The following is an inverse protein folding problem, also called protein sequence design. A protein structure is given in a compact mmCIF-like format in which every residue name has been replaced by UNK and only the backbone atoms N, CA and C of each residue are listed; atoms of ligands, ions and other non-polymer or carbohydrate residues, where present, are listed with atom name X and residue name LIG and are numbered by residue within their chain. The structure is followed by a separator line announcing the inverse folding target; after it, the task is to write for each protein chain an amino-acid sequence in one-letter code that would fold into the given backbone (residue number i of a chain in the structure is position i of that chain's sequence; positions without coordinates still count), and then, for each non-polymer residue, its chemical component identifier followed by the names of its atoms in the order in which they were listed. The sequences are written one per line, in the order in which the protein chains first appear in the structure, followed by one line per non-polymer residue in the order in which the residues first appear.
data_IF_506495773227
#
_entry.id   IF_506495773227
#
_cell.length_a   1.000
_cell.length_b   1.000
_cell.length_c   1.000
_cell.angle_alpha   90.00
_cell.angle_beta   90.00
_cell.angle_gamma   90.00
#
_symmetry.space_group_name_H-M   'P 1'
#
loop_
_entity.id
_entity.type
_entity.pdbx_description
1 polymer ?
#
# COMPACT_ATOMS: atom_id res chain seq x y z
N UNK A 1 -8.55 -18.87 7.30
CA UNK A 1 -8.61 -17.27 6.55
C UNK A 1 -8.12 -16.75 5.57
N UNK A 2 -8.57 -17.03 4.14
CA UNK A 2 -7.59 -16.63 3.17
C UNK A 2 -6.81 -15.28 3.02
N UNK A 3 -5.59 -14.93 3.14
CA UNK A 3 -4.48 -13.68 3.77
C UNK A 3 -5.09 -12.58 2.08
N UNK A 4 -5.63 -13.25 1.22
CA UNK A 4 -6.26 -12.16 0.44
C UNK A 4 -7.10 -11.30 0.99
N UNK A 5 -8.15 -12.15 1.86
CA UNK A 5 -9.22 -11.30 2.32
C UNK A 5 -8.40 -10.63 3.36
N UNK A 6 -7.60 -10.55 4.23
CA UNK A 6 -6.80 -10.14 5.02
C UNK A 6 -5.98 -8.59 4.58
N UNK A 7 -5.45 -8.89 3.31
CA UNK A 7 -5.06 -7.73 2.76
C UNK A 7 -5.62 -6.70 2.21
N UNK A 8 -7.25 -6.77 1.74
CA UNK A 8 -8.17 -6.04 1.23
C UNK A 8 -8.63 -5.00 1.98
N UNK A 9 -9.12 -6.13 3.68
CA UNK A 9 -9.32 -4.93 4.31
C UNK A 9 -8.10 -4.35 5.12
N UNK A 10 -6.74 -4.97 5.23
CA UNK A 10 -5.61 -3.91 5.67
C UNK A 10 -5.58 -2.82 4.92
N UNK A 11 -5.39 -2.92 3.54
CA UNK A 11 -5.43 -1.76 2.73
C UNK A 11 -6.50 -0.94 2.98
N UNK A 12 -7.41 -1.06 2.86
CA UNK A 12 -8.95 0.07 3.37
C UNK A 12 -8.56 0.28 4.42
N UNK A 13 -8.43 0.14 5.11
CA UNK A 13 -8.57 0.52 7.06
C UNK A 13 -6.87 1.73 6.95
N UNK A 14 -6.07 0.88 6.00
CA UNK A 14 -4.71 1.61 5.62
C UNK A 14 -5.27 3.20 4.99
N UNK A 15 -5.94 3.41 4.11
CA UNK A 15 -6.58 4.15 3.54
C UNK A 15 -7.22 4.92 4.08
N UNK A 16 -8.51 4.60 5.10
CA UNK A 16 -8.92 4.74 6.10
C UNK A 16 -8.45 5.80 6.69
N UNK A 17 -7.13 5.48 7.47
CA UNK A 17 -6.37 6.54 8.47
C UNK A 17 -5.46 7.36 7.29
N UNK A 18 -4.72 7.01 6.30
CA UNK A 18 -3.84 7.94 5.62
C UNK A 18 -4.56 8.93 5.24
N UNK A 19 -6.07 9.24 4.43
CA UNK A 19 -6.54 10.12 3.86
C UNK A 19 -6.36 11.27 4.92
N UNK A 20 -7.16 11.53 5.98
CA UNK A 20 -7.55 12.22 6.75
C UNK A 20 -5.58 13.28 7.42
N UNK A 21 -5.09 12.57 7.32
CA UNK A 21 -3.42 12.77 7.53
C UNK A 21 -2.89 13.57 5.88
N UNK A 22 -3.31 12.95 4.85
CA UNK A 22 -2.72 14.24 3.68
C UNK A 22 -3.66 15.08 3.77
N UNK A 23 -4.38 14.96 4.22
CA UNK A 23 -5.33 16.44 3.85
C UNK A 23 -4.84 17.83 4.70
N UNK A 24 -4.35 16.66 6.03
CA UNK A 24 -3.20 18.33 7.07
C UNK A 24 -2.09 18.80 6.20
N UNK A 25 -1.37 18.17 4.74
CA UNK A 25 -0.08 18.40 4.48
C UNK A 25 -0.30 20.38 3.85
N UNK A 26 0.42 20.92 3.76
CA UNK A 26 0.12 22.20 2.97
C UNK A 26 -0.04 22.18 1.73
N UNK A 27 -0.96 23.69 1.29
CA UNK A 27 -1.95 23.25 0.19
C UNK A 27 -0.66 23.28 -0.84
N UNK A 28 0.51 23.52 -1.01
CA UNK A 28 1.35 23.06 -2.65
C UNK A 28 1.53 21.55 -2.41
N UNK A 29 1.95 21.05 -1.31
CA UNK A 29 2.53 19.55 -1.25
C UNK A 29 1.04 18.77 -0.70
N UNK A 30 -0.41 19.58 -1.20
CA UNK A 30 -1.76 18.26 -0.42
C UNK A 30 -1.63 18.21 -2.09
N UNK A 31 -1.52 18.93 -3.06
CA UNK A 31 -1.83 18.24 -4.73
C UNK A 31 -0.73 17.74 -5.03
N UNK A 32 0.51 17.65 -4.55
CA UNK A 32 1.45 17.07 -5.25
C UNK A 32 1.51 16.02 -4.45
N UNK A 33 2.73 15.81 -3.31
CA UNK A 33 2.43 14.49 -2.45
C UNK A 33 1.71 14.02 -1.96
N UNK A 34 0.56 14.59 -1.77
CA UNK A 34 -0.37 14.30 -0.93
C UNK A 34 -1.21 13.19 -1.71
N UNK A 35 -1.56 14.04 -2.97
CA UNK A 35 -2.00 13.37 -4.49
C UNK A 35 -1.51 12.05 -4.86
N UNK A 36 -0.13 12.21 -5.17
CA UNK A 36 0.76 11.10 -5.57
C UNK A 36 0.47 9.86 -4.61
N UNK A 37 0.79 9.99 -2.89
CA UNK A 37 0.34 9.04 -2.05
C UNK A 37 -0.66 8.43 -2.19
N UNK A 38 -1.85 8.94 -1.86
CA UNK A 38 -3.42 8.78 -1.87
C UNK A 38 -3.99 7.69 -3.63
N UNK A 39 -3.08 8.19 -4.60
CA UNK A 39 -3.52 7.75 -5.66
C UNK A 39 -2.82 6.32 -5.77
N UNK A 40 -1.13 6.37 -5.38
CA UNK A 40 -0.36 5.03 -5.24
C UNK A 40 -1.17 3.73 -4.07
N UNK A 41 -2.38 4.23 -3.45
CA UNK A 41 -2.06 3.36 -2.45
C UNK A 41 -3.62 2.99 -2.67
N UNK A 42 -4.59 3.76 -4.03
CA UNK A 42 -5.68 3.29 -4.65
C UNK A 42 -5.45 2.40 -5.92
N UNK A 43 -4.08 2.55 -5.88
CA UNK A 43 -3.08 1.57 -7.63
C UNK A 43 -3.20 0.77 -6.88
N UNK A 44 -2.91 0.12 -5.89
CA UNK A 44 -2.51 -0.80 -5.16
C UNK A 44 -3.35 -1.83 -4.78
N UNK A 45 -4.45 -0.70 -3.94
CA UNK A 45 -5.69 -1.76 -3.50
C UNK A 45 -6.30 -2.12 -4.75
N UNK A 46 -6.47 -1.63 -5.95
CA UNK A 46 -6.88 -2.16 -7.10
C UNK A 46 -6.29 -3.10 -7.64
N UNK A 47 -4.86 -3.26 -7.26
CA UNK A 47 -4.01 -4.53 -7.82
C UNK A 47 -4.85 -5.61 -6.89
N UNK A 48 -4.81 -5.58 -6.06
CA UNK A 48 -4.96 -6.47 -4.45
C UNK A 48 -6.70 -7.09 -5.12
N UNK A 49 -7.53 -6.00 -5.64
CA UNK A 49 -9.03 -6.34 -5.58
C UNK A 49 -8.80 -7.49 -7.22
N UNK A 50 -8.04 -6.58 -8.31
CA UNK A 50 -7.94 -7.36 -9.48
C UNK A 50 -7.19 -8.62 -9.33
N UNK A 51 -6.50 -8.78 -8.67
CA UNK A 51 -5.60 -10.08 -8.00
C UNK A 51 -7.25 -11.33 -7.21
N UNK A 52 -7.46 -10.11 -6.22
CA UNK A 52 -8.82 -11.39 -5.69
C UNK A 52 -9.53 -12.20 -6.36
N UNK A 53 -10.10 -12.16 -6.76
CA UNK A 53 -11.04 -12.28 -8.37
C UNK A 53 -10.36 -12.86 -9.28
N UNK A 54 -8.83 -12.90 -9.86
CA UNK A 54 -8.05 -13.30 -10.94
C UNK A 54 -8.33 -15.04 -10.53
N UNK A 55 -8.24 -15.55 -11.81
CA UNK A 55 -8.01 -17.15 -11.42
C UNK A 55 -6.59 -17.16 -10.64
N UNK A 56 -6.39 -18.38 -10.20
CA UNK A 56 -4.70 -18.75 -9.90
C UNK A 56 -3.97 -18.31 -11.13
N UNK A 57 -2.31 -18.36 -11.18
CA UNK A 57 -1.82 -18.18 -12.55
C UNK A 57 -0.39 -17.36 -12.43
N UNK A 58 0.08 -17.17 -13.47
CA UNK A 58 1.10 -16.26 -13.21
C UNK A 58 0.84 -15.17 -13.36
N UNK A 59 -0.30 -14.50 -14.64
CA UNK A 59 -0.79 -13.14 -14.45
C UNK A 59 -1.65 -12.76 -13.28
N UNK A 60 -1.85 -13.34 -11.94
CA UNK A 60 -2.11 -12.97 -10.60
C UNK A 60 -0.96 -13.01 -9.86
N UNK A 61 0.22 -13.42 -10.05
CA UNK A 61 1.14 -13.25 -9.10
C UNK A 61 1.92 -12.19 -10.03
N UNK A 62 2.34 -11.69 -11.03
CA UNK A 62 2.90 -10.68 -12.23
C UNK A 62 1.92 -9.43 -11.02
N UNK A 63 0.95 -9.76 -11.31
CA UNK A 63 -0.05 -8.31 -10.73
C UNK A 63 0.33 -8.00 -9.21
N UNK A 64 0.39 -9.17 -8.36
CA UNK A 64 0.77 -9.07 -7.20
C UNK A 64 2.35 -8.34 -6.77
N UNK A 65 2.89 -8.93 -7.44
CA UNK A 65 4.86 -8.17 -7.87
C UNK A 65 5.15 -6.78 -8.40
N UNK A 66 3.56 -6.63 -8.97
CA UNK A 66 3.74 -5.07 -9.66
C UNK A 66 2.92 -4.29 -8.47
N UNK A 67 2.28 -5.30 -7.61
CA UNK A 67 1.78 -3.93 -6.34
C UNK A 67 2.91 -4.15 -5.35
N UNK A 68 3.46 -4.78 -5.31
CA UNK A 68 4.69 -4.98 -4.27
C UNK A 68 5.62 -3.89 -4.75
N UNK A 69 6.25 -3.68 -6.04
CA UNK A 69 6.67 -2.58 -6.58
C UNK A 69 6.52 -1.06 -6.07
N UNK A 70 4.99 -0.91 -5.99
CA UNK A 70 4.10 0.26 -5.65
C UNK A 70 4.22 0.42 -4.66
N UNK A 71 4.25 -0.39 -3.74
CA UNK A 71 4.06 -0.66 -1.97
C UNK A 71 5.92 -0.05 -1.97
N UNK A 72 7.02 -0.25 -2.43
CA UNK A 72 8.03 0.74 -2.51
C UNK A 72 8.17 1.98 -2.86
N UNK A 73 7.57 2.19 -3.80
CA UNK A 73 7.70 3.59 -4.21
C UNK A 73 6.42 4.67 -3.24
N UNK A 74 5.34 3.78 -2.53
CA UNK A 74 4.65 4.34 -1.18
C UNK A 74 5.66 4.53 -0.32
N UNK A 75 6.39 3.56 0.19
CA UNK A 75 7.52 3.81 1.39
C UNK A 75 8.63 5.07 1.23
N UNK A 76 9.09 5.14 0.13
CA UNK A 76 9.58 5.77 -0.33
C UNK A 76 8.97 8.08 -0.64
N UNK A 77 8.08 7.61 -0.77
CA UNK A 77 6.93 8.90 -0.94
C UNK A 77 6.61 9.31 0.47
N UNK A 78 6.31 8.24 1.52
CA UNK A 78 6.42 8.53 3.11
C UNK A 78 7.14 9.07 3.59
N UNK A 79 8.54 7.95 3.82
CA UNK A 79 9.64 8.64 3.79
C UNK A 79 9.95 10.63 3.44
N UNK A 80 10.04 10.79 2.14
CA UNK A 80 10.23 12.23 1.80
C UNK A 80 9.12 12.81 2.49
N UNK A 81 8.10 12.72 2.76
CA UNK A 81 7.22 13.36 3.19
C UNK A 81 7.29 13.58 5.39
N UNK A 82 8.01 12.40 5.26
CA UNK A 82 8.71 12.38 6.64
C UNK A 82 9.76 13.90 6.61
N UNK A 83 11.09 13.38 6.14
CA UNK A 83 11.61 13.91 5.10
C UNK A 83 11.59 15.89 5.09
N UNK A 84 10.26 16.05 5.03
CA UNK A 84 10.40 17.60 4.28
C UNK A 84 9.15 17.49 5.87
N UNK A 85 9.25 17.09 7.05
CA UNK A 85 8.59 17.49 7.58
C UNK A 85 7.13 17.97 8.14
N UNK A 86 6.55 17.01 6.96
CA UNK A 86 5.14 16.91 6.52
C UNK A 86 4.25 16.15 7.65
N UNK A 87 5.10 15.15 8.22
CA UNK A 87 4.43 14.57 9.07
C UNK A 87 5.26 14.16 9.83
N UNK A 88 4.72 14.14 11.10
CA UNK A 88 5.41 14.07 13.00
C UNK A 88 6.16 12.33 12.58
N UNK A 89 7.18 12.47 13.86
CA UNK A 89 7.90 11.07 13.83
C UNK A 89 6.66 9.80 13.93
N UNK A 90 6.17 10.38 14.77
CA UNK A 90 5.25 9.33 15.38
C UNK A 90 4.35 8.97 14.45
N UNK A 91 3.62 9.80 13.59
CA UNK A 91 2.98 9.22 12.06
C UNK A 91 3.42 8.40 11.52
N UNK A 92 4.87 9.24 11.20
CA UNK A 92 5.64 7.91 10.13
C UNK A 92 5.45 6.77 10.97
N UNK A 93 6.08 6.19 12.21
CA UNK A 93 6.05 4.95 12.72
C UNK A 93 4.89 4.45 12.28
N UNK A 94 3.64 5.09 12.72
CA UNK A 94 2.19 4.20 12.45
C UNK A 94 2.02 3.68 10.99
N UNK A 95 2.62 4.96 9.97
CA UNK A 95 1.95 4.58 8.78
C UNK A 95 3.07 3.73 8.10
N UNK A 96 4.39 3.86 8.44
CA UNK A 96 5.32 2.46 7.78
C UNK A 96 5.31 1.59 9.02
N UNK A 97 4.53 1.34 9.98
CA UNK A 97 4.20 0.25 10.50
C UNK A 97 3.00 -0.81 9.72
N UNK A 98 2.10 0.03 9.55
CA UNK A 98 0.88 -0.44 8.68
C UNK A 98 1.24 -0.55 7.13
N UNK A 99 1.99 -0.16 6.35
CA UNK A 99 2.57 -0.52 5.12
C UNK A 99 3.41 -1.53 5.11
N UNK A 100 4.09 -1.83 6.60
CA UNK A 100 4.87 -3.38 6.76
C UNK A 100 4.01 -4.24 6.85
N UNK A 101 2.69 -4.29 7.46
CA UNK A 101 1.85 -5.39 7.39
C UNK A 101 1.31 -5.49 6.35
N UNK A 102 1.04 -4.65 5.79
CA UNK A 102 0.67 -5.14 4.07
C UNK A 102 1.87 -5.60 3.17
N UNK A 103 2.74 -5.43 3.31
CA UNK A 103 4.06 -5.95 2.54
C UNK A 103 4.05 -7.32 3.44
N UNK A 104 4.13 -7.62 4.66
CA UNK A 104 4.37 -8.70 4.79
C UNK A 104 2.78 -9.94 4.41
N UNK A 105 1.87 -9.68 4.40
CA UNK A 105 0.49 -10.05 4.31
C UNK A 105 0.24 -10.06 2.46
N UNK A 106 1.20 -9.10 1.52
CA UNK A 106 1.61 -9.52 0.50
C UNK A 106 2.99 -10.58 0.13
N UNK A 107 3.37 -10.42 0.49
CA UNK A 107 4.69 -11.13 0.70
C UNK A 107 4.35 -12.71 0.75
N UNK A 108 3.37 -13.22 1.51
CA UNK A 108 2.95 -14.56 2.06
C UNK A 108 2.07 -14.74 1.37
N UNK A 109 1.19 -13.92 0.32
CA UNK A 109 0.52 -14.46 -0.71
C UNK A 109 0.64 -14.85 -2.05
N UNK A 110 2.14 -14.06 -2.32
CA UNK A 110 2.69 -14.32 -3.61
C UNK A 110 3.33 -15.36 -3.15
N UNK A 111 3.74 -15.93 -2.36
CA UNK A 111 4.85 -17.58 -1.73
C UNK A 111 3.87 -18.56 -1.44
N UNK A 112 2.87 -18.03 -1.33
CA UNK A 112 1.43 -19.40 -1.32
C UNK A 112 1.09 -19.57 -2.56
N UNK A 113 1.04 -18.63 -3.45
CA UNK A 113 0.58 -19.12 -4.84
C UNK A 113 2.07 -19.45 -5.92
N UNK A 114 2.90 -19.17 -5.16
CA UNK A 114 4.46 -19.53 -6.12
C UNK A 114 4.51 -21.26 -5.86
N UNK A 115 3.90 -21.82 -4.51
CA UNK A 115 4.24 -22.75 -3.99
C UNK A 115 2.96 -24.14 -4.42
N UNK A 116 2.41 -23.14 -5.11
CA UNK A 116 1.16 -24.23 -6.07
C UNK A 116 1.21 -24.46 -7.23
N UNK A 117 2.30 -23.68 -8.24
CA UNK A 117 3.23 -23.91 -9.15
C UNK A 117 3.85 -24.86 -9.30
#
# INVERSE_FOLDING_TARGET
MANSDSILTLTYDFLLYLIPQLSKFPRDQKFLLGDRIQNLTHDILDDFIVAYYSRAGEEKIDRLKKANVKLERLRFAIRLSHDLKLISNQKYGVISSKINEIGGTLGNWIKNLEGRE
#
